data_IF_640382930480
#
_entry.id   IF_640382930480
#
_cell.length_a   1.000
_cell.length_b   1.000
_cell.length_c   1.000
_cell.angle_alpha   90.00
_cell.angle_beta   90.00
_cell.angle_gamma   90.00
#
_symmetry.space_group_name_H-M   'P 1'
#
loop_
_entity.id
_entity.type
_entity.pdbx_description
1 polymer ?
#
# COMPACT_ATOMS: atom_id res chain seq x y z
N UNK A 1 6.46 16.16 -12.59
CA UNK A 1 7.38 16.43 -11.18
C UNK A 1 8.89 16.46 -11.22
N UNK A 2 9.58 16.60 -12.51
CA UNK A 2 10.49 16.75 -12.62
C UNK A 2 11.10 18.54 -12.66
N UNK A 3 10.20 19.03 -12.79
CA UNK A 3 10.40 20.79 -12.51
C UNK A 3 9.69 21.02 -11.51
N UNK A 4 8.98 20.47 -10.44
CA UNK A 4 8.81 20.54 -8.86
C UNK A 4 10.55 20.36 -8.27
N UNK A 5 10.80 19.56 -8.26
CA UNK A 5 12.12 18.83 -7.90
C UNK A 5 13.14 19.97 -8.26
N UNK A 6 13.20 20.41 -9.49
CA UNK A 6 14.21 21.44 -9.56
C UNK A 6 13.97 22.48 -9.06
N UNK A 7 12.82 23.07 -8.51
CA UNK A 7 12.45 23.88 -8.34
C UNK A 7 12.50 24.31 -6.95
N UNK A 8 12.57 22.96 -6.19
CA UNK A 8 12.50 22.86 -4.67
C UNK A 8 14.24 22.67 -4.14
N UNK A 9 14.93 22.36 -4.78
CA UNK A 9 16.34 21.92 -4.91
C UNK A 9 16.85 23.30 -5.35
N UNK A 10 16.56 24.38 -5.91
CA UNK A 10 17.02 25.99 -6.30
C UNK A 10 16.41 26.51 -5.01
N UNK A 11 15.52 26.45 -3.83
CA UNK A 11 15.14 27.04 -2.74
C UNK A 11 13.97 27.38 -3.08
N UNK A 12 13.06 27.38 -4.21
CA UNK A 12 11.93 27.54 -4.43
C UNK A 12 10.56 27.32 -3.11
N UNK A 13 9.84 27.87 -2.94
CA UNK A 13 9.04 27.99 -1.89
C UNK A 13 7.74 27.40 -2.29
N UNK A 14 7.10 25.93 -2.22
CA UNK A 14 5.84 25.45 -2.60
C UNK A 14 4.69 25.70 -1.26
N UNK A 15 3.36 26.28 -1.68
CA UNK A 15 2.27 25.84 -1.00
C UNK A 15 1.43 25.02 -1.69
N UNK A 16 1.12 23.78 -1.22
CA UNK A 16 0.49 22.66 -1.95
C UNK A 16 -0.96 22.54 -0.91
N UNK A 17 -2.14 22.76 -1.51
CA UNK A 17 -3.08 22.27 -1.44
C UNK A 17 -3.24 20.80 -1.88
N UNK A 18 -3.60 19.67 -1.48
CA UNK A 18 -4.05 18.75 -2.11
C UNK A 18 -4.89 17.58 -1.33
N UNK A 19 -5.84 16.79 -2.17
CA UNK A 19 -6.73 15.53 -1.02
C UNK A 19 -5.81 14.20 -1.33
N UNK A 20 -4.49 14.52 -1.87
CA UNK A 20 -3.63 13.07 -1.70
C UNK A 20 -2.85 13.48 -0.49
N UNK A 21 -2.89 12.46 0.49
CA UNK A 21 -1.67 12.83 1.90
C UNK A 21 -0.43 12.48 1.74
N UNK A 22 -0.13 11.45 0.06
CA UNK A 22 1.01 10.79 -0.56
C UNK A 22 1.77 12.41 -0.80
N UNK A 23 1.35 13.06 -1.41
CA UNK A 23 1.66 14.72 -2.16
C UNK A 23 2.21 15.33 -1.15
N UNK A 24 1.31 15.36 -0.19
CA UNK A 24 1.51 16.15 0.97
C UNK A 24 2.96 15.68 1.87
N UNK A 25 3.22 14.12 1.77
CA UNK A 25 4.67 13.66 2.53
C UNK A 25 5.77 13.71 1.62
N UNK A 26 5.32 13.33 0.19
CA UNK A 26 6.05 13.44 -1.40
C UNK A 26 6.90 15.03 -1.76
N UNK A 27 6.52 15.82 -1.39
CA UNK A 27 6.61 17.70 -2.23
C UNK A 27 6.40 18.16 -0.68
N UNK A 28 6.10 18.16 0.13
CA UNK A 28 6.23 19.01 1.51
C UNK A 28 6.82 18.53 2.39
N UNK A 29 7.61 19.14 2.95
CA UNK A 29 8.44 19.38 4.39
C UNK A 29 7.20 19.31 5.49
N UNK A 30 6.48 20.22 5.77
CA UNK A 30 5.42 20.55 6.58
C UNK A 30 4.06 20.74 5.68
N UNK A 31 3.13 19.95 6.89
CA UNK A 31 1.95 20.04 6.51
C UNK A 31 1.09 20.90 7.55
N UNK A 32 0.21 21.09 7.13
CA UNK A 32 -1.08 22.18 7.67
C UNK A 32 -2.41 21.51 7.90
N UNK A 33 -2.84 20.99 8.85
CA UNK A 33 -4.02 20.61 8.88
C UNK A 33 -5.33 21.44 9.52
N UNK A 34 -6.02 21.78 8.63
CA UNK A 34 -7.23 22.40 8.94
C UNK A 34 -8.70 21.69 8.70
N UNK A 35 -9.00 21.64 10.29
CA UNK A 35 -10.93 21.29 10.37
C UNK A 35 -12.03 22.50 11.33
N UNK A 36 -12.61 22.58 10.39
CA UNK A 36 -13.90 23.97 10.90
C UNK A 36 -13.24 25.22 10.83
N UNK A 37 -12.09 25.64 9.70
CA UNK A 37 -12.00 27.03 9.66
C UNK A 37 -11.08 27.00 10.54
N UNK A 38 -10.60 25.96 11.59
CA UNK A 38 -9.48 26.08 12.53
C UNK A 38 -8.18 25.15 12.05
N UNK A 39 -6.87 25.88 12.81
CA UNK A 39 -5.74 25.22 12.92
C UNK A 39 -5.77 23.39 13.55
N UNK A 40 -5.59 22.58 13.73
CA UNK A 40 -5.89 21.35 14.17
C UNK A 40 -4.43 20.83 14.64
N UNK A 41 -3.60 21.21 13.84
CA UNK A 41 -2.32 20.05 13.72
C UNK A 41 -1.22 21.32 12.48
N UNK A 42 -0.29 21.90 12.70
CA UNK A 42 1.34 21.79 12.08
C UNK A 42 2.51 21.41 12.02
N UNK A 43 2.89 20.95 11.36
CA UNK A 43 4.66 20.26 11.96
C UNK A 43 4.64 19.69 10.50
N UNK A 44 6.04 18.55 10.88
CA UNK A 44 6.46 17.70 9.90
C UNK A 44 5.30 17.19 8.75
N UNK A 45 5.68 16.87 7.71
CA UNK A 45 4.26 16.55 6.88
C UNK A 45 3.97 15.22 6.88
N UNK A 46 4.95 14.32 7.28
CA UNK A 46 4.30 12.76 7.69
C UNK A 46 3.63 12.82 9.43
N UNK A 47 4.68 13.63 9.77
CA UNK A 47 3.32 13.45 11.50
C UNK A 47 2.20 13.67 11.18
N UNK A 48 1.92 14.93 10.72
CA UNK A 48 0.74 15.58 10.84
C UNK A 48 -0.15 14.77 9.56
N UNK A 49 0.60 14.41 8.39
CA UNK A 49 -0.79 13.20 8.00
C UNK A 49 -0.78 11.80 8.40
N UNK A 50 -0.13 11.68 9.20
CA UNK A 50 -0.33 10.08 9.85
C UNK A 50 -1.69 10.25 10.95
N UNK A 51 -1.37 11.36 11.88
CA UNK A 51 -2.62 11.74 12.76
C UNK A 51 -3.79 12.27 12.08
N UNK A 52 -3.77 13.24 11.26
CA UNK A 52 -4.63 13.18 10.29
C UNK A 52 -5.42 11.83 9.50
N UNK A 53 -5.02 10.76 8.81
CA UNK A 53 -5.48 9.51 8.44
C UNK A 53 -6.35 8.92 9.59
N UNK A 54 -5.25 8.40 10.39
CA UNK A 54 -5.70 7.77 12.33
C UNK A 54 -7.23 8.48 12.60
N UNK A 55 -7.15 9.78 12.61
CA UNK A 55 -8.33 10.87 12.99
C UNK A 55 -10.03 9.97 11.87
N UNK A 56 -9.46 10.21 11.00
CA UNK A 56 -10.40 9.88 9.57
C UNK A 56 -10.71 8.34 9.36
N UNK A 57 -9.49 7.35 9.67
CA UNK A 57 -10.10 6.01 9.34
C UNK A 57 -11.21 5.62 10.34
N UNK A 58 -11.13 6.47 11.82
CA UNK A 58 -12.60 6.24 12.25
C UNK A 58 -14.15 6.31 11.65
N UNK A 59 -14.17 6.54 10.95
CA UNK A 59 -15.51 7.09 10.29
C UNK A 59 -15.68 6.38 8.90
N UNK A 60 -15.12 5.57 8.09
CA UNK A 60 -15.49 5.19 6.70
C UNK A 60 -15.88 3.94 6.81
N UNK A 61 -17.49 4.27 6.67
CA UNK A 61 -17.78 1.87 6.23
C UNK A 61 -16.89 1.84 5.13
N UNK A 62 -16.96 0.39 4.55
CA UNK A 62 -16.57 -0.32 3.43
C UNK A 62 -17.75 -0.51 2.28
N UNK A 63 -17.71 0.19 1.21
CA UNK A 63 -18.61 -0.15 0.24
C UNK A 63 -18.14 -1.64 -0.28
N UNK A 64 -17.86 -2.81 -0.13
CA UNK A 64 -17.92 -3.60 -1.44
C UNK A 64 -19.05 -3.51 -2.64
N UNK A 65 -18.39 -3.72 -3.86
CA UNK A 65 -19.11 -3.37 -5.44
C UNK A 65 -18.99 -4.25 -5.97
N UNK A 66 -19.62 -5.01 -6.77
CA UNK A 66 -19.64 -6.13 -7.69
C UNK A 66 -19.56 -5.90 -8.69
N UNK A 67 -18.42 -6.87 -9.69
CA UNK A 67 -17.98 -6.99 -10.78
C UNK A 67 -18.73 -6.21 -11.70
N UNK A 68 -18.63 -5.06 -11.87
CA UNK A 68 -19.20 -4.42 -13.30
C UNK A 68 -17.69 -3.85 -13.74
N UNK A 69 -16.84 -4.48 -14.61
CA UNK A 69 -15.55 -3.79 -15.05
C UNK A 69 -15.73 -2.53 -15.71
N UNK A 70 -15.22 -1.71 -15.33
CA UNK A 70 -15.62 -0.59 -15.75
C UNK A 70 -14.23 -0.26 -16.31
N UNK A 71 -14.34 -0.30 -18.09
CA UNK A 71 -13.04 0.00 -18.79
C UNK A 71 -12.52 1.14 -19.20
N UNK A 72 -13.35 2.23 -18.26
CA UNK A 72 -13.20 3.75 -18.68
C UNK A 72 -12.10 3.69 -17.02
N UNK A 73 -12.00 3.03 -16.29
CA UNK A 73 -11.08 3.57 -15.30
C UNK A 73 -9.98 2.14 -15.07
N UNK A 74 -8.44 2.73 -14.25
CA UNK A 74 -7.89 1.63 -13.51
C UNK A 74 -8.58 0.69 -12.84
N UNK A 75 -8.45 -0.68 -12.81
CA UNK A 75 -9.00 -1.45 -12.11
C UNK A 75 -8.12 -2.62 -12.00
N UNK A 76 -8.47 -3.49 -10.60
CA UNK A 76 -7.56 -4.60 -10.37
C UNK A 76 -8.02 -6.13 -11.07
N UNK A 77 -7.82 -6.77 -12.14
CA UNK A 77 -8.25 -7.60 -13.31
C UNK A 77 -8.10 -8.89 -12.11
N UNK A 78 -7.06 -9.17 -11.29
CA UNK A 78 -6.70 -10.32 -10.86
C UNK A 78 -5.95 -9.69 -9.78
N UNK A 79 -6.17 -10.79 -8.47
CA UNK A 79 -5.46 -10.56 -6.89
C UNK A 79 -4.53 -11.95 -6.71
N UNK A 80 -3.83 -12.92 -7.07
CA UNK A 80 -3.23 -13.85 -6.36
C UNK A 80 -2.41 -14.29 -5.87
N UNK A 81 -2.47 -15.22 -4.56
CA UNK A 81 -1.16 -15.28 -3.80
C UNK A 81 -0.95 -16.17 -3.78
N UNK A 82 0.00 -16.87 -3.97
CA UNK A 82 0.86 -18.29 -4.05
C UNK A 82 2.22 -18.20 -3.53
N UNK A 83 2.69 -19.41 -3.28
CA UNK A 83 3.79 -19.88 -2.58
C UNK A 83 5.18 -20.03 -3.44
N UNK A 84 6.09 -20.26 -2.59
CA UNK A 84 7.32 -20.46 -3.80
C UNK A 84 7.42 -21.26 -4.85
N UNK A 85 6.46 -21.83 -5.18
CA UNK A 85 6.43 -22.93 -6.19
C UNK A 85 4.96 -22.72 -7.26
N UNK A 86 4.63 -21.42 -6.84
CA UNK A 86 3.90 -20.63 -7.91
C UNK A 86 2.44 -20.99 -7.73
N UNK A 87 2.30 -21.74 -6.90
CA UNK A 87 0.82 -22.61 -6.78
C UNK A 87 -0.38 -21.59 -5.56
N UNK A 88 -1.25 -21.31 -6.06
CA UNK A 88 -2.13 -20.60 -5.41
C UNK A 88 -2.38 -21.02 -3.88
N UNK A 89 -2.65 -20.11 -3.16
CA UNK A 89 -2.84 -20.94 -1.44
C UNK A 89 -3.61 -19.77 -1.06
N UNK A 90 -4.55 -20.46 -0.06
CA UNK A 90 -4.89 -19.43 1.10
C UNK A 90 -4.81 -19.47 2.25
N UNK A 91 -3.18 -20.39 2.46
CA UNK A 91 -2.96 -20.69 3.82
C UNK A 91 -1.32 -20.74 3.77
N UNK A 92 -0.14 -20.14 4.74
CA UNK A 92 1.12 -20.03 4.72
C UNK A 92 1.43 -20.24 5.95
N UNK A 93 2.56 -20.67 6.28
CA UNK A 93 3.30 -21.21 7.37
C UNK A 93 4.18 -19.56 7.59
N UNK A 94 4.82 -19.26 8.88
CA UNK A 94 5.62 -18.06 8.96
C UNK A 94 6.77 -18.62 8.56
N UNK A 95 7.69 -17.68 8.10
CA UNK A 95 9.22 -17.81 7.54
C UNK A 95 8.86 -18.59 6.05
N UNK A 96 8.09 -18.75 5.44
CA UNK A 96 7.49 -19.33 3.55
C UNK A 96 7.94 -18.05 2.72
N UNK A 97 8.25 -17.91 1.56
CA UNK A 97 8.51 -16.93 0.83
C UNK A 97 6.58 -16.65 0.42
N UNK A 98 6.06 -15.46 0.51
CA UNK A 98 4.95 -15.45 -0.10
C UNK A 98 4.83 -14.48 -1.32
N UNK A 99 4.37 -14.95 -2.42
CA UNK A 99 4.50 -14.14 -3.72
C UNK A 99 3.04 -13.90 -4.29
N UNK A 100 2.75 -12.61 -3.95
CA UNK A 100 1.50 -11.82 -4.55
C UNK A 100 1.58 -11.46 -6.44
N UNK A 101 0.98 -11.91 -6.90
CA UNK A 101 0.39 -11.25 -8.95
C UNK A 101 -0.72 -10.59 -8.48
N UNK A 102 -0.46 -9.44 -9.11
CA UNK A 102 -1.56 -8.58 -9.42
C UNK A 102 -1.66 -8.04 -10.52
N UNK A 103 -2.69 -8.18 -11.20
CA UNK A 103 -2.87 -7.60 -12.89
C UNK A 103 -3.73 -6.82 -12.50
N UNK A 104 -3.48 -5.80 -13.35
CA UNK A 104 -4.09 -4.12 -13.28
C UNK A 104 -4.62 -3.52 -14.81
N UNK A 105 -5.83 -3.35 -14.65
CA UNK A 105 -6.07 -2.99 -16.56
C UNK A 105 -6.07 -1.50 -16.34
N UNK A 106 -5.27 -0.56 -17.56
CA UNK A 106 -4.97 0.54 -17.87
C UNK A 106 -5.83 0.88 -18.83
N UNK A 107 -6.54 1.92 -18.62
CA UNK A 107 -7.65 2.18 -19.96
C UNK A 107 -6.36 3.60 -21.33
N UNK A 108 -5.72 4.21 -20.82
CA UNK A 108 -4.75 4.82 -21.24
C UNK A 108 -3.14 4.13 -21.93
N UNK A 109 -3.10 3.20 -21.25
CA UNK A 109 -2.07 2.01 -21.95
C UNK A 109 -1.12 2.87 -20.79
N UNK A 110 -0.99 3.53 -19.97
CA UNK A 110 0.23 3.33 -18.78
C UNK A 110 0.13 2.76 -18.00
N UNK A 111 1.68 2.71 -17.43
CA UNK A 111 1.87 1.49 -16.15
C UNK A 111 1.15 2.14 -14.98
N UNK A 112 0.32 1.24 -14.73
CA UNK A 112 -0.50 1.80 -13.31
C UNK A 112 0.47 1.95 -12.21
N UNK A 113 -0.22 2.01 -11.36
CA UNK A 113 0.27 2.56 -10.07
C UNK A 113 -0.41 1.44 -9.16
N UNK A 114 0.00 1.03 -8.10
CA UNK A 114 -0.55 -0.16 -7.37
C UNK A 114 0.26 0.10 -5.54
N UNK A 115 -1.13 0.41 -4.90
CA UNK A 115 -1.21 -0.39 -3.61
C UNK A 115 -1.38 -1.41 -3.05
N UNK A 116 -0.51 -2.67 -2.17
CA UNK A 116 -0.10 -3.59 -1.49
C UNK A 116 -0.56 -3.42 -0.18
N UNK A 117 -1.12 -3.47 0.55
CA UNK A 117 -1.67 -3.46 2.32
C UNK A 117 -1.79 -5.31 2.75
N UNK A 118 -1.49 -5.57 3.91
CA UNK A 118 -1.49 -6.60 5.08
C UNK A 118 -2.23 -6.19 5.61
N UNK A 119 -3.50 -6.51 6.29
CA UNK A 119 -4.14 -5.61 6.96
C UNK A 119 -4.57 -7.21 7.86
N UNK A 120 -5.25 -7.17 9.41
CA UNK A 120 -5.67 -8.07 10.03
C UNK A 120 -6.94 -7.17 11.22
N UNK A 121 -7.94 -7.80 11.18
CA UNK A 121 -9.02 -6.98 11.91
C UNK A 121 -9.15 -5.50 11.70
N UNK A 122 -9.10 -5.27 9.97
CA UNK A 122 -8.98 -3.80 10.22
C UNK A 122 -7.64 -3.23 10.77
N UNK A 123 -7.07 -3.38 11.75
CA UNK A 123 -5.19 -3.29 11.27
C UNK A 123 -4.12 -3.10 10.42
N UNK A 124 -3.46 -1.92 9.83
CA UNK A 124 -3.20 -1.89 8.81
C UNK A 124 -1.66 -2.72 9.56
N UNK A 125 -1.04 -3.47 9.13
CA UNK A 125 0.10 -4.60 8.92
C UNK A 125 1.41 -4.17 8.98
N UNK A 126 0.97 -4.10 7.10
CA UNK A 126 2.12 -3.74 6.33
C UNK A 126 1.57 -2.94 4.85
N UNK A 127 2.33 -2.26 4.56
CA UNK A 127 1.91 -1.10 3.17
C UNK A 127 2.81 -1.22 2.64
N UNK A 128 2.75 -0.74 0.90
CA UNK A 128 3.62 -0.79 0.01
C UNK A 128 2.99 0.01 -1.06
N UNK A 129 3.86 0.18 -1.72
CA UNK A 129 3.21 1.37 -3.63
C UNK A 129 4.39 1.09 -4.62
N UNK A 130 4.08 0.67 -5.54
CA UNK A 130 4.70 0.51 -6.31
C UNK A 130 5.83 1.48 -7.06
N UNK A 131 5.32 2.73 -7.03
CA UNK A 131 6.50 4.04 -6.81
C UNK A 131 7.91 3.53 -6.07
N UNK A 132 7.61 3.40 -4.90
CA UNK A 132 8.64 3.52 -4.81
C UNK A 132 9.99 2.19 -4.49
N UNK A 133 9.37 1.43 -5.78
CA UNK A 133 10.35 0.66 -6.02
C UNK A 133 10.77 0.63 -7.75
N UNK A 134 10.66 1.63 -8.41
CA UNK A 134 10.79 1.73 -9.80
C UNK A 134 9.64 0.82 -10.42
N UNK A 135 8.73 0.63 -10.88
CA UNK A 135 7.53 0.28 -11.42
C UNK A 135 8.17 -1.26 -12.37
N UNK A 136 8.28 -2.21 -12.21
CA UNK A 136 8.39 -3.52 -12.51
C UNK A 136 7.55 -4.56 -13.05
N UNK A 137 6.67 -3.01 -13.16
CA UNK A 137 5.45 -4.23 -13.97
C UNK A 137 5.45 -4.67 -15.40
N UNK A 138 5.10 -5.67 -15.36
CA UNK A 138 5.13 -6.51 -17.01
C UNK A 138 3.95 -6.15 -17.81
N UNK A 139 4.05 -5.66 -18.58
CA UNK A 139 3.36 -5.53 -19.79
C UNK A 139 2.88 -6.62 -20.16
N UNK A 140 1.28 -7.30 -20.06
CA UNK A 140 0.95 -8.70 -20.38
C UNK A 140 0.15 -8.60 -21.90
N UNK A 141 -0.36 -7.49 -22.04
CA UNK A 141 -1.48 -6.84 -22.88
C UNK A 141 -1.30 -5.27 -23.43
N UNK A 142 -1.83 -5.00 -24.15
CA UNK A 142 -2.01 -3.47 -24.57
C UNK A 142 -2.53 -2.65 -23.46
N UNK A 143 -3.84 -3.14 -22.84
CA UNK A 143 -4.02 -2.87 -21.42
C UNK A 143 -4.19 -3.45 -20.21
N UNK A 144 -3.40 -3.94 -20.12
CA UNK A 144 -3.10 -5.15 -18.58
C UNK A 144 -1.80 -5.51 -18.31
N UNK A 145 -1.21 -4.61 -17.09
CA UNK A 145 -0.18 -4.85 -16.13
C UNK A 145 0.15 -5.87 -14.83
N UNK A 146 0.71 -6.67 -14.79
CA UNK A 146 1.19 -7.28 -13.90
C UNK A 146 2.23 -6.89 -12.87
N UNK A 147 1.78 -6.96 -12.04
CA UNK A 147 2.97 -6.75 -10.58
C UNK A 147 3.25 -8.27 -9.90
N UNK A 148 4.47 -8.28 -9.71
CA UNK A 148 4.95 -9.52 -8.77
C UNK A 148 5.69 -9.22 -7.63
N UNK A 149 4.98 -9.26 -6.44
CA UNK A 149 5.87 -9.19 -5.13
C UNK A 149 6.07 -10.02 -4.68
N UNK A 150 7.69 -9.77 -3.67
CA UNK A 150 7.70 -11.15 -3.48
C UNK A 150 8.42 -10.64 -1.83
N UNK A 151 7.30 -11.23 -0.84
CA UNK A 151 7.56 -11.05 0.83
C UNK A 151 8.72 -12.52 1.08
N UNK A 152 9.95 -12.41 1.49
CA UNK A 152 11.05 -13.54 1.28
C UNK A 152 10.67 -13.68 3.41
N UNK A 153 11.01 -14.77 3.52
CA UNK A 153 10.90 -15.39 4.68
C UNK A 153 9.94 -14.40 5.24
N UNK A 154 8.67 -14.38 5.60
CA UNK A 154 7.50 -13.59 6.17
C UNK A 154 7.32 -13.74 7.20
N UNK A 155 7.82 -12.92 8.49
CA UNK A 155 7.57 -12.47 9.67
C UNK A 155 5.93 -12.44 10.02
N UNK A 156 5.24 -12.70 9.36
CA UNK A 156 4.00 -12.75 10.19
C UNK A 156 3.53 -13.96 11.35
N UNK A 157 2.99 -13.28 12.53
CA UNK A 157 2.46 -14.41 13.24
C UNK A 157 1.65 -14.87 12.88
N UNK A 158 0.91 -16.16 13.54
CA UNK A 158 -1.02 -16.99 13.22
C UNK A 158 -2.12 -15.73 13.49
N UNK A 159 -2.16 -15.99 12.54
CA UNK A 159 -4.02 -15.15 12.49
C UNK A 159 -4.15 -15.34 11.01
N UNK A 160 -5.61 -15.05 11.00
CA UNK A 160 -6.11 -14.79 9.78
C UNK A 160 -6.04 -12.86 9.36
N UNK A 161 -5.65 -13.02 8.29
CA UNK A 161 -4.54 -11.70 7.34
C UNK A 161 -5.84 -11.58 6.18
N UNK A 162 -5.87 -10.23 5.52
CA UNK A 162 -6.41 -9.80 4.39
C UNK A 162 -5.06 -9.13 4.02
N UNK A 163 -4.93 -9.45 2.67
CA UNK A 163 -4.07 -8.81 1.25
C UNK A 163 -5.08 -7.98 0.40
N UNK A 164 -4.53 -7.05 0.43
CA UNK A 164 -5.67 -5.78 -0.37
C UNK A 164 -4.38 -5.32 -1.01
N UNK A 165 -5.01 -5.41 -2.18
CA UNK A 165 -4.38 -4.83 -3.96
C UNK A 165 -5.62 -3.81 -4.52
N UNK A 166 -4.80 -2.28 -4.57
CA UNK A 166 -5.80 -1.36 -4.47
C UNK A 166 -4.62 -0.66 -6.08
N UNK A 167 -5.72 -0.48 -7.62
CA UNK A 167 -5.28 -0.08 -8.35
C UNK A 167 -5.38 1.63 -8.05
N UNK A 168 -4.39 2.38 -8.96
CA UNK A 168 -4.18 3.55 -8.91
C UNK A 168 -3.77 4.04 -10.42
N UNK A 169 -3.56 5.65 -10.46
CA UNK A 169 -3.67 6.51 -11.49
C UNK A 169 -1.97 6.14 -11.92
N UNK A 170 -1.10 6.39 -12.80
CA UNK A 170 -0.11 6.17 -13.22
C UNK A 170 1.34 6.81 -12.18
N UNK A 171 0.34 7.99 -11.54
CA UNK A 171 1.19 9.66 -10.96
C UNK A 171 0.84 8.45 -9.13
N UNK A 172 0.19 7.53 -9.09
CA UNK A 172 0.24 7.09 -7.34
C UNK A 172 -0.77 7.93 -6.71
N UNK A 173 -1.52 8.58 -7.16
CA UNK A 173 -2.51 10.09 -6.67
C UNK A 173 -3.67 9.31 -5.95
N UNK A 174 -4.56 8.69 -6.87
CA UNK A 174 -6.24 8.62 -6.91
C UNK A 174 -6.42 6.74 -6.64
N UNK A 175 -6.47 6.54 -5.54
CA UNK A 175 -7.36 5.16 -5.52
C UNK A 175 -8.49 4.80 -6.74
N UNK A 176 -8.49 3.88 -7.27
CA UNK A 176 -9.03 3.53 -8.14
C UNK A 176 -10.04 2.72 -7.68
N UNK A 177 -9.66 1.26 -7.49
CA UNK A 177 -10.27 0.01 -7.20
C UNK A 177 -9.48 -0.64 -6.00
N UNK A 178 -10.55 -1.59 -5.39
CA UNK A 178 -9.83 -2.12 -4.36
C UNK A 178 -10.62 -3.62 -4.25
N UNK A 179 -9.27 -4.93 -4.10
CA UNK A 179 -9.15 -6.31 -4.36
C UNK A 179 -8.88 -6.66 -3.32
N UNK A 180 -9.65 -7.53 -2.29
CA UNK A 180 -9.19 -7.83 -0.94
C UNK A 180 -9.04 -9.55 -1.30
N UNK A 181 -8.18 -10.40 -0.79
CA UNK A 181 -7.74 -11.81 -0.88
C UNK A 181 -7.76 -12.02 0.80
N UNK A 182 -8.01 -13.26 1.40
CA UNK A 182 -8.10 -13.49 2.63
C UNK A 182 -6.44 -14.37 2.88
N UNK A 183 -6.14 -14.51 3.65
CA UNK A 183 -4.61 -15.25 4.03
C UNK A 183 -4.67 -15.58 5.44
N UNK A 184 -4.91 -17.09 5.26
CA UNK A 184 -4.25 -17.64 7.10
C UNK A 184 -2.53 -17.77 7.15
N UNK A 185 -2.48 -17.43 7.83
CA UNK A 185 -1.01 -17.56 8.55
C UNK A 185 -0.78 -18.52 9.52
N UNK A 186 0.35 -19.43 9.92
CA UNK A 186 0.20 -20.45 10.56
C UNK A 186 2.00 -20.14 10.95
N UNK A 187 2.23 -20.26 12.68
CA UNK A 187 3.28 -20.18 13.17
C UNK A 187 3.47 -21.06 14.19
N UNK A 188 4.75 -21.79 14.30
CA UNK A 188 5.49 -23.07 15.47
C UNK A 188 6.06 -22.02 16.45
N UNK A 189 6.31 -20.42 15.95
CA UNK A 189 7.02 -19.78 16.85
C UNK A 189 6.08 -19.38 18.55
N UNK A 190 6.89 -18.73 19.42
CA UNK A 190 5.76 -18.25 20.92
C UNK A 190 5.73 -17.22 21.19
N UNK A 191 6.14 -16.44 20.04
CA UNK A 191 5.83 -14.69 20.08
C UNK A 191 4.09 -14.31 19.74
N UNK A 192 4.21 -13.65 20.55
CA UNK A 192 2.86 -12.64 20.49
C UNK A 192 2.83 -11.31 19.61
N UNK A 193 1.77 -11.44 18.70
CA UNK A 193 1.45 -10.11 18.46
C UNK A 193 1.03 -10.29 16.44
N UNK A 194 1.86 -9.44 15.90
CA UNK A 194 0.87 -9.38 14.32
C UNK A 194 2.56 -9.97 13.02
N UNK A 195 3.73 -9.63 14.21
CA UNK A 195 4.70 -9.88 13.19
C UNK A 195 6.01 -10.04 14.23
N UNK A 196 6.98 -10.70 13.67
CA UNK A 196 8.09 -11.21 14.16
C UNK A 196 9.10 -10.33 14.10
N UNK A 197 9.71 -9.74 15.37
CA UNK A 197 10.90 -8.70 15.38
C UNK A 197 11.88 -9.46 15.71
N UNK A 198 13.20 -9.02 15.05
CA UNK A 198 14.40 -9.72 15.29
C UNK A 198 14.50 -8.78 16.59
N UNK A 199 15.33 -9.94 17.20
CA UNK A 199 15.41 -9.59 18.74
C UNK A 199 16.36 -10.73 19.12
N UNK A 200 17.44 -9.85 19.93
CA UNK A 200 18.69 -10.43 20.68
C UNK A 200 18.72 -9.92 21.94
N UNK A 201 19.21 -11.48 22.47
CA UNK A 201 18.95 -11.47 24.17
C UNK A 201 19.98 -11.42 24.78
N UNK A 202 21.13 -10.79 24.88
CA UNK A 202 22.51 -10.81 25.58
C UNK A 202 22.19 -10.57 27.09
N UNK A 203 23.38 -11.00 27.70
CA UNK A 203 23.84 -11.41 28.81
C UNK A 203 24.95 -9.79 28.50
N UNK A 204 24.90 -8.76 29.21
CA UNK A 204 25.71 -7.68 29.32
C UNK A 204 27.05 -8.67 29.61
N UNK A 205 28.37 -9.58 28.71
CA UNK A 205 29.59 -9.68 29.55
C UNK A 205 30.55 -8.52 29.14
#
# INVERSE_FOLDING_TARGET
IAWIDNYLENGGTLLLVSHSIYHVQKLCKHALWLENGRIKKYGDSFAVSQEYQSHYEKKGENKTTAINKDMTNYHVESLRILNKDGKDISFIETYDDLIVKVRVYSPDERVPGLVLGIVRKDIPVYGTISEKHKPRAIKISKNSYEFKITYRKLKLLSADYEIKAHAMDPECLRLMDEVIKPLRVQSNTTDMGVVELETDWSNND
#
